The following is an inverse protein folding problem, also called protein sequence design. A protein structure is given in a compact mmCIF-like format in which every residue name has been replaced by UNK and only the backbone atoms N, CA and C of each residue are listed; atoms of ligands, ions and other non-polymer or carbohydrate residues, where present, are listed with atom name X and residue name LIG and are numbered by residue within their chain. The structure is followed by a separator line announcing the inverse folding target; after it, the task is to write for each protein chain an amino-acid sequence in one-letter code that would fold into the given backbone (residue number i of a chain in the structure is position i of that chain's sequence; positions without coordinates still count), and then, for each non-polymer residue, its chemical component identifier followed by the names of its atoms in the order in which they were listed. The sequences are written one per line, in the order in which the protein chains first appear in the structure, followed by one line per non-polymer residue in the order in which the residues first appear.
data_IF_123578737568
#
_entry.id   IF_123578737568
#
_cell.length_a   1.000
_cell.length_b   1.000
_cell.length_c   1.000
_cell.angle_alpha   90.00
_cell.angle_beta   90.00
_cell.angle_gamma   90.00
#
_symmetry.space_group_name_H-M   'P 1'
#
loop_
_entity.id
_entity.type
_entity.pdbx_description
1 polymer ?
#
# COMPACT_ATOMS: atom_id res chain seq x y z
N UNK A 1 10.62 -31.68 -26.70
CA UNK A 1 11.79 -31.15 -25.82
C UNK A 1 11.31 -29.62 -26.29
N UNK A 2 11.17 -29.01 -24.68
CA UNK A 2 10.75 -27.67 -24.82
C UNK A 2 11.48 -26.69 -25.07
N UNK A 3 11.54 -26.30 -26.17
CA UNK A 3 12.55 -24.45 -26.07
C UNK A 3 12.04 -23.43 -25.35
N UNK A 4 12.44 -23.54 -24.36
CA UNK A 4 12.82 -22.25 -23.48
C UNK A 4 13.44 -21.37 -23.98
N UNK A 5 13.03 -20.15 -24.39
CA UNK A 5 14.20 -18.99 -24.25
C UNK A 5 15.46 -19.04 -23.38
N UNK A 6 16.32 -18.62 -23.83
CA UNK A 6 17.48 -18.80 -22.87
C UNK A 6 16.64 -17.59 -21.74
N UNK A 7 16.55 -16.59 -21.72
CA UNK A 7 15.63 -15.64 -20.76
C UNK A 7 15.04 -15.95 -20.47
N UNK A 8 13.36 -17.08 -20.56
CA UNK A 8 12.74 -17.00 -19.80
C UNK A 8 13.06 -18.23 -18.98
N UNK A 9 14.39 -19.37 -19.52
CA UNK A 9 14.82 -19.99 -18.31
C UNK A 9 14.93 -19.21 -17.03
N UNK A 10 15.96 -18.19 -17.49
CA UNK A 10 17.07 -17.82 -16.47
C UNK A 10 16.11 -16.88 -15.13
N UNK A 11 14.81 -16.25 -15.76
CA UNK A 11 13.79 -15.84 -14.93
C UNK A 11 13.08 -16.68 -13.93
N UNK A 12 13.09 -17.33 -14.31
CA UNK A 12 12.32 -18.79 -14.03
C UNK A 12 13.58 -19.30 -12.54
N UNK A 13 14.66 -19.46 -12.94
CA UNK A 13 15.56 -19.84 -12.18
C UNK A 13 15.40 -18.76 -10.96
N UNK A 14 16.33 -17.60 -11.45
CA UNK A 14 15.98 -16.16 -10.16
C UNK A 14 14.97 -16.04 -9.46
N UNK A 15 13.57 -16.41 -9.94
CA UNK A 15 12.66 -16.24 -9.04
C UNK A 15 12.28 -17.03 -7.97
N UNK A 16 12.43 -18.43 -8.78
CA UNK A 16 12.50 -19.95 -7.65
C UNK A 16 13.65 -19.51 -6.61
N UNK A 17 14.61 -19.08 -7.08
CA UNK A 17 15.85 -19.09 -5.67
C UNK A 17 15.51 -17.90 -4.85
N UNK A 18 14.90 -16.76 -5.17
CA UNK A 18 14.83 -15.77 -4.05
C UNK A 18 13.72 -16.14 -3.20
N UNK A 19 12.26 -17.37 -4.07
CA UNK A 19 11.15 -17.41 -3.15
C UNK A 19 11.61 -19.22 -1.96
N UNK A 20 12.44 -19.60 -2.27
CA UNK A 20 13.34 -20.74 -1.53
C UNK A 20 14.35 -19.84 -0.66
N UNK A 21 14.67 -18.66 -0.99
CA UNK A 21 15.76 -18.02 0.45
C UNK A 21 14.89 -16.90 1.07
N UNK A 22 13.67 -16.88 0.92
CA UNK A 22 12.68 -15.73 1.79
C UNK A 22 11.25 -16.71 1.46
N UNK A 23 11.14 -17.49 2.90
CA UNK A 23 9.55 -18.02 3.19
C UNK A 23 8.44 -17.17 3.17
N UNK A 24 8.98 -15.84 3.75
CA UNK A 24 7.88 -14.30 3.60
C UNK A 24 7.42 -14.06 2.54
N UNK A 25 8.03 -13.81 1.40
CA UNK A 25 8.22 -13.42 0.27
C UNK A 25 6.77 -14.96 -0.53
N UNK A 26 7.17 -16.14 -0.25
CA UNK A 26 6.41 -17.00 -0.86
C UNK A 26 4.78 -17.15 -0.28
N UNK A 27 4.62 -17.15 1.15
CA UNK A 27 3.61 -16.89 1.59
C UNK A 27 2.44 -15.39 1.07
N UNK A 28 3.53 -14.54 0.43
CA UNK A 28 2.69 -13.07 0.07
C UNK A 28 2.58 -13.37 -1.05
N UNK A 29 3.16 -13.79 -2.11
CA UNK A 29 2.59 -14.53 -3.51
C UNK A 29 1.69 -15.36 -3.82
N UNK A 30 1.69 -16.31 -2.61
CA UNK A 30 0.35 -17.77 -2.60
C UNK A 30 -0.73 -16.85 -2.01
N UNK A 31 -0.62 -15.73 -1.48
CA UNK A 31 -1.89 -14.95 -1.03
C UNK A 31 -2.69 -13.99 -1.93
N UNK A 32 -1.80 -13.59 -2.49
CA UNK A 32 -2.20 -12.38 -3.80
C UNK A 32 -1.64 -12.71 -4.89
N UNK A 33 -1.26 -13.72 -5.49
CA UNK A 33 -1.25 -13.91 -6.88
C UNK A 33 -1.26 -15.62 -7.03
N UNK A 34 -2.05 -16.08 -6.48
CA UNK A 34 -2.44 -17.82 -6.28
C UNK A 34 -2.35 -18.39 -7.36
N UNK A 35 -2.96 -17.79 -8.43
CA UNK A 35 -2.72 -18.63 -9.84
C UNK A 35 -1.43 -17.99 -10.77
N UNK A 36 -0.51 -17.55 -10.28
CA UNK A 36 0.69 -17.04 -11.26
C UNK A 36 1.82 -18.54 -10.54
N UNK A 37 1.64 -19.01 -8.87
CA UNK A 37 2.30 -19.78 -8.41
C UNK A 37 2.43 -21.26 -8.86
N UNK A 38 0.97 -21.72 -9.15
CA UNK A 38 0.49 -22.58 -9.64
C UNK A 38 1.64 -23.09 -10.93
N UNK A 39 1.20 -22.28 -12.07
CA UNK A 39 1.62 -21.47 -13.59
C UNK A 39 3.23 -21.36 -13.48
N UNK A 40 3.80 -21.21 -12.33
CA UNK A 40 5.57 -21.27 -11.91
C UNK A 40 5.78 -22.69 -12.01
N UNK A 41 5.40 -23.06 -11.25
CA UNK A 41 5.38 -24.91 -10.95
C UNK A 41 5.36 -25.42 -12.19
N UNK A 42 4.47 -25.52 -12.96
CA UNK A 42 4.53 -25.81 -14.15
C UNK A 42 5.22 -25.72 -15.57
N UNK A 43 6.54 -24.36 -15.23
CA UNK A 43 6.77 -24.18 -16.13
C UNK A 43 5.88 -23.39 -17.09
N UNK A 44 4.79 -22.64 -16.93
CA UNK A 44 3.95 -22.36 -17.80
C UNK A 44 3.23 -20.89 -17.78
N UNK A 45 4.61 -20.29 -17.43
CA UNK A 45 4.97 -18.57 -16.97
C UNK A 45 5.05 -18.52 -18.60
N UNK A 46 4.05 -17.00 -19.24
CA UNK A 46 4.37 -16.19 -20.05
C UNK A 46 5.78 -15.81 -19.82
N UNK A 47 6.57 -15.05 -20.19
CA UNK A 47 7.91 -13.99 -20.32
C UNK A 47 7.06 -12.73 -19.22
N UNK A 48 6.08 -12.21 -20.04
CA UNK A 48 5.25 -10.85 -19.32
C UNK A 48 5.13 -11.11 -18.25
N UNK A 49 4.54 -12.51 -17.45
CA UNK A 49 4.18 -12.81 -16.30
C UNK A 49 5.26 -12.88 -15.33
N UNK A 50 6.61 -13.73 -15.59
CA UNK A 50 7.82 -13.54 -15.26
C UNK A 50 8.02 -11.95 -14.88
N UNK A 51 7.98 -11.52 -15.51
CA UNK A 51 8.37 -10.09 -15.57
C UNK A 51 7.95 -9.19 -14.55
N UNK A 52 6.74 -9.39 -14.73
CA UNK A 52 5.38 -9.20 -13.30
C UNK A 52 5.59 -8.93 -12.43
N UNK A 53 5.91 -10.53 -11.92
CA UNK A 53 6.20 -11.23 -10.29
C UNK A 53 7.46 -10.88 -10.26
N UNK A 54 8.31 -10.35 -11.09
CA UNK A 54 9.82 -10.75 -10.17
C UNK A 54 9.72 -8.74 -9.42
N UNK A 55 9.08 -7.96 -10.66
CA UNK A 55 8.84 -6.70 -10.68
C UNK A 55 8.27 -6.86 -8.48
N UNK A 56 6.83 -7.39 -8.57
CA UNK A 56 6.31 -7.73 -7.46
C UNK A 56 7.18 -8.33 -6.22
N UNK A 57 8.25 -8.76 -6.39
CA UNK A 57 8.99 -9.75 -5.66
C UNK A 57 10.31 -8.25 -5.17
N UNK A 58 10.81 -7.71 -6.08
CA UNK A 58 11.59 -6.82 -5.78
C UNK A 58 11.42 -5.83 -5.15
N UNK A 59 9.79 -5.46 -5.30
CA UNK A 59 9.01 -4.10 -4.10
C UNK A 59 8.63 -4.58 -2.88
N UNK A 60 8.97 -6.35 -2.94
CA UNK A 60 8.09 -6.65 -1.44
C UNK A 60 9.25 -7.18 -0.84
N UNK A 61 10.76 -7.70 -1.27
CA UNK A 61 11.82 -8.13 -0.67
C UNK A 61 11.89 -7.66 1.14
N UNK A 62 11.92 -6.58 1.40
CA UNK A 62 12.11 -5.76 2.86
C UNK A 62 10.77 -5.53 3.20
N UNK A 63 10.24 -6.59 3.90
CA UNK A 63 8.62 -6.57 4.72
C UNK A 63 8.77 -5.33 5.54
N UNK A 64 9.59 -5.45 6.59
CA UNK A 64 9.82 -4.43 7.98
C UNK A 64 9.93 -3.14 6.99
N UNK A 65 10.71 -2.59 6.26
CA UNK A 65 10.65 -1.38 5.53
C UNK A 65 9.79 -1.15 4.99
N UNK A 66 8.77 -1.63 4.37
CA UNK A 66 7.27 -1.63 3.78
C UNK A 66 6.47 -1.88 4.41
N UNK A 67 6.22 -2.32 5.80
CA UNK A 67 5.32 -2.67 6.80
C UNK A 67 5.34 -0.62 7.36
N UNK A 68 6.69 -0.64 7.97
CA UNK A 68 6.59 0.78 7.98
C UNK A 68 5.99 2.06 7.14
N UNK A 69 6.42 1.50 6.38
CA UNK A 69 6.22 3.13 5.03
C UNK A 69 4.53 2.79 4.77
N UNK A 70 3.72 2.00 5.33
CA UNK A 70 2.27 1.60 4.86
C UNK A 70 2.19 1.95 6.40
N UNK A 71 2.16 2.03 7.57
CA UNK A 71 2.20 2.68 8.73
C UNK A 71 2.64 4.11 8.59
N UNK A 72 3.28 4.33 7.95
CA UNK A 72 3.54 6.17 7.80
C UNK A 72 2.29 6.39 6.91
N UNK A 73 2.01 6.06 5.76
CA UNK A 73 1.00 6.15 5.22
C UNK A 73 -0.22 6.09 6.36
N UNK A 74 -0.54 5.34 6.84
CA UNK A 74 -1.98 5.05 7.99
C UNK A 74 -1.78 6.38 8.82
N UNK A 75 -0.79 7.04 9.35
CA UNK A 75 -0.77 8.18 9.67
C UNK A 75 -1.08 9.43 9.26
N UNK A 76 -0.97 9.41 7.55
CA UNK A 76 -1.54 10.30 7.01
C UNK A 76 -0.63 10.75 6.19
N UNK A 77 0.88 10.13 6.27
CA UNK A 77 1.84 10.65 5.70
C UNK A 77 3.29 10.89 6.52
N UNK A 78 4.43 10.94 6.18
CA UNK A 78 6.04 11.54 6.82
C UNK A 78 5.47 12.61 7.83
N UNK A 79 4.99 13.66 7.17
CA UNK A 79 5.63 15.21 7.87
C UNK A 79 3.83 14.81 9.27
N UNK A 80 3.28 14.26 8.72
CA UNK A 80 1.75 14.02 9.54
C UNK A 80 2.15 12.69 11.32
N UNK A 81 3.18 11.44 10.49
CA UNK A 81 3.50 11.28 11.92
C UNK A 81 4.84 12.04 12.13
N UNK A 82 5.56 12.56 12.03
CA UNK A 82 6.24 12.94 12.95
C UNK A 82 5.95 14.29 13.66
N UNK A 83 5.02 14.82 12.91
CA UNK A 83 4.31 15.82 14.13
C UNK A 83 3.50 15.26 14.87
N UNK A 84 2.91 14.39 14.65
CA UNK A 84 2.41 13.21 16.19
C UNK A 84 3.18 12.79 16.96
N UNK A 85 4.24 11.66 16.25
CA UNK A 85 5.00 11.23 17.33
C UNK A 85 6.48 12.33 17.91
N UNK A 86 5.70 13.53 17.75
CA UNK A 86 6.96 14.41 18.26
C UNK A 86 8.56 13.90 17.42
N UNK A 87 8.75 13.34 16.67
CA UNK A 87 10.20 14.05 15.85
C UNK A 87 9.98 14.51 14.49
N UNK A 88 10.93 14.89 14.98
CA UNK A 88 11.19 15.56 12.97
C UNK A 88 11.35 14.87 11.87
N UNK A 89 10.65 15.53 11.06
CA UNK A 89 10.82 14.52 9.72
C UNK A 89 12.08 14.51 9.40
N UNK A 90 13.16 15.28 9.48
CA UNK A 90 14.47 14.53 9.23
C UNK A 90 14.69 13.58 10.12
N UNK A 91 14.90 13.33 11.10
CA UNK A 91 14.82 12.11 11.78
C UNK A 91 13.72 10.86 11.55
N UNK A 92 12.96 10.89 11.24
CA UNK A 92 12.23 10.05 10.39
C UNK A 92 12.84 9.56 9.45
N UNK A 93 12.99 10.38 8.73
CA UNK A 93 13.81 9.96 7.19
C UNK A 93 15.31 9.76 7.42
N UNK A 94 15.65 10.01 8.44
CA UNK A 94 16.88 9.30 8.61
C UNK A 94 17.08 7.85 9.34
N UNK A 95 16.25 7.96 9.97
CA UNK A 95 16.16 6.53 10.82
C UNK A 95 15.13 5.28 9.33
N UNK A 96 14.64 5.78 8.49
CA UNK A 96 14.31 4.99 7.09
C UNK A 96 15.77 4.68 6.58
N UNK A 97 16.16 5.69 6.23
CA UNK A 97 17.82 5.76 5.38
C UNK A 97 18.80 4.31 5.86
N UNK A 98 18.88 4.74 7.28
CA UNK A 98 19.59 3.95 8.27
C UNK A 98 19.29 2.32 8.90
N UNK A 99 18.16 1.99 7.98
CA UNK A 99 17.60 0.85 8.58
C UNK A 99 17.32 0.67 10.47
N UNK A 100 17.11 2.32 10.66
CA UNK A 100 16.73 2.18 12.41
C UNK A 100 15.14 1.61 12.75
N UNK A 101 14.93 0.69 12.07
CA UNK A 101 13.16 0.78 12.45
C UNK A 101 12.70 0.05 13.26
N UNK A 102 13.34 -0.04 14.66
CA UNK A 102 12.75 -0.77 15.45
C UNK A 102 12.34 0.75 16.58
N UNK A 103 13.47 1.73 16.11
CA UNK A 103 12.90 3.34 17.14
C UNK A 103 11.58 3.77 16.54
N UNK A 104 11.12 3.43 15.53
CA UNK A 104 10.20 3.82 14.26
C UNK A 104 8.91 3.08 14.84
N UNK A 105 9.16 1.70 15.03
CA UNK A 105 8.30 0.69 15.17
C UNK A 105 7.35 0.99 16.52
N UNK A 106 8.13 1.21 17.30
CA UNK A 106 7.63 1.80 18.97
C UNK A 106 6.53 2.91 18.71
N UNK A 107 7.40 4.03 18.31
CA UNK A 107 6.53 5.55 18.02
C UNK A 107 5.23 4.97 16.91
N UNK A 108 5.23 3.97 16.07
CA UNK A 108 3.96 4.22 14.75
C UNK A 108 3.23 3.19 15.96
N UNK A 109 3.44 1.82 16.59
CA UNK A 109 2.63 1.24 17.28
C UNK A 109 1.24 2.09 17.86
N UNK A 110 2.40 2.90 18.57
CA UNK A 110 0.82 3.98 19.65
C UNK A 110 0.13 4.68 18.73
N UNK A 111 0.57 5.06 17.21
CA UNK A 111 -0.85 5.54 16.47
C UNK A 111 -1.40 5.23 15.66
N UNK A 112 -1.20 3.74 14.72
CA UNK A 112 -1.67 3.29 13.95
C UNK A 112 -2.73 1.63 14.62
N UNK A 113 -2.16 2.24 16.54
CA UNK A 113 -2.61 0.69 17.13
C UNK A 113 -2.65 -0.25 16.96
N UNK A 114 -1.83 -0.84 16.21
CA UNK A 114 -1.05 -1.95 15.93
C UNK A 114 0.28 -2.46 16.75
N UNK A 115 0.58 -3.82 17.16
CA UNK A 115 1.25 -4.49 17.91
C UNK A 115 2.99 -4.40 16.73
N UNK A 116 3.88 -4.52 17.70
CA UNK A 116 5.31 -5.12 16.93
C UNK A 116 5.14 -6.10 16.08
N UNK A 117 4.46 -7.01 15.91
CA UNK A 117 3.90 -8.49 16.02
C UNK A 117 3.46 -7.88 14.14
N UNK A 118 2.61 -7.09 14.37
CA UNK A 118 1.99 -6.27 12.76
C UNK A 118 3.16 -5.80 12.16
N UNK A 119 4.53 -5.64 12.18
CA UNK A 119 5.31 -5.12 11.55
C UNK A 119 6.00 -5.88 10.88
N UNK A 120 5.97 -7.20 11.39
CA UNK A 120 6.29 -8.59 10.75
C UNK A 120 6.09 -9.46 9.96
N UNK A 121 4.83 -9.57 10.07
CA UNK A 121 3.76 -10.12 8.87
C UNK A 121 3.91 -9.39 7.63
N UNK A 122 3.83 -10.72 6.97
CA UNK A 122 3.86 -10.16 5.33
C UNK A 122 2.67 -9.55 4.62
N UNK A 123 3.03 -8.05 4.22
CA UNK A 123 2.11 -7.96 3.45
C UNK A 123 2.34 -6.89 2.52
N UNK A 124 1.38 -6.73 1.22
CA UNK A 124 2.01 -6.07 -0.22
C UNK A 124 1.75 -4.91 -0.04
N UNK A 125 3.00 -4.52 -0.55
CA UNK A 125 3.54 -3.00 -0.55
C UNK A 125 3.28 -2.55 -2.00
N UNK A 126 2.43 -1.21 -2.46
CA UNK A 126 2.42 -0.74 -3.54
C UNK A 126 3.17 0.46 -3.62
N UNK A 127 4.32 0.80 -4.27
CA UNK A 127 4.54 2.18 -4.54
C UNK A 127 3.46 3.53 -4.50
N UNK A 128 4.10 4.64 -4.45
CA UNK A 128 3.01 5.75 -4.13
C UNK A 128 1.93 5.79 -5.56
N UNK A 129 2.63 5.63 -6.51
CA UNK A 129 2.27 5.55 -8.02
C UNK A 129 1.10 4.53 -8.01
N UNK A 130 1.04 3.17 -7.63
CA UNK A 130 0.47 2.67 -8.19
C UNK A 130 -0.55 3.00 -6.53
N UNK A 131 -0.48 3.19 -5.75
CA UNK A 131 -1.24 3.91 -4.30
C UNK A 131 -2.36 4.87 -4.75
N UNK A 132 -1.77 5.69 -5.73
CA UNK A 132 -2.34 7.11 -5.82
C UNK A 132 -3.84 6.76 -7.31
N UNK A 133 -2.89 5.78 -7.72
CA UNK A 133 -4.12 5.00 -8.83
C UNK A 133 -5.60 3.95 -7.76
N UNK A 134 -5.07 3.21 -6.68
CA UNK A 134 -5.89 2.49 -6.35
C UNK A 134 -6.95 3.25 -5.50
N UNK A 135 -6.14 4.83 -4.14
CA UNK A 135 -7.15 5.50 -3.67
C UNK A 135 -8.06 6.38 -4.91
N UNK A 136 -7.68 6.49 -6.06
CA UNK A 136 -8.32 7.38 -6.71
C UNK A 136 -9.70 6.17 -7.34
N UNK A 137 -9.54 5.10 -7.57
CA UNK A 137 -10.73 4.09 -8.01
C UNK A 137 -11.56 4.04 -6.46
N UNK A 138 -10.68 3.95 -5.80
CA UNK A 138 -11.78 3.49 -4.63
C UNK A 138 -12.45 4.86 -3.83
N UNK A 139 -11.84 5.96 -4.08
CA UNK A 139 -12.48 7.35 -3.78
C UNK A 139 -13.88 7.26 -4.68
N UNK A 140 -13.80 7.04 -6.27
CA UNK A 140 -14.59 7.00 -7.46
C UNK A 140 -15.66 6.80 -7.34
N UNK A 141 -15.55 5.06 -6.39
CA UNK A 141 -16.76 4.09 -6.26
C UNK A 141 -17.60 4.64 -5.03
N UNK A 142 -16.78 5.46 -3.63
CA UNK A 142 -17.69 5.73 -2.94
C UNK A 142 -18.57 7.03 -3.10
N UNK A 143 -17.43 8.32 -4.17
CA UNK A 143 -18.00 9.20 -4.59
C UNK A 143 -19.45 8.57 -5.21
N UNK A 144 -19.54 7.71 -6.01
CA UNK A 144 -20.58 7.20 -7.32
C UNK A 144 -21.75 7.20 -6.48
N UNK A 145 -21.68 6.97 -4.75
CA UNK A 145 -22.71 6.35 -4.30
C UNK A 145 -23.17 7.19 -2.99
N UNK A 146 -22.65 8.11 -2.83
CA UNK A 146 -22.89 9.24 -2.07
C UNK A 146 -24.20 10.07 -2.25
N UNK A 147 -25.45 9.82 -1.73
CA UNK A 147 -26.38 10.26 -1.88
C UNK A 147 -26.63 12.28 -1.29
N UNK A 148 -25.02 12.12 -0.53
CA UNK A 148 -24.94 13.32 0.01
C UNK A 148 -24.11 14.11 -0.64
N UNK A 149 -23.52 13.87 -1.72
CA UNK A 149 -22.42 14.38 -2.23
C UNK A 149 -21.70 15.89 -2.06
N UNK A 150 -22.49 17.07 -2.03
CA UNK A 150 -22.31 18.51 -1.62
C UNK A 150 -21.73 19.12 -0.29
N UNK A 151 -22.80 18.08 0.17
CA UNK A 151 -22.76 18.38 2.01
C UNK A 151 -21.32 17.44 2.22
N UNK A 152 -20.67 16.41 1.58
CA UNK A 152 -19.50 15.62 2.14
C UNK A 152 -18.23 16.52 1.26
N UNK A 153 -18.21 17.25 0.11
CA UNK A 153 -17.39 17.75 -1.07
C UNK A 153 -17.23 18.99 0.46
N UNK A 154 -18.14 19.41 0.70
CA UNK A 154 -18.07 20.81 1.80
C UNK A 154 -17.09 20.84 3.09
N UNK A 155 -17.51 19.59 3.90
CA UNK A 155 -16.50 19.21 4.56
C UNK A 155 -16.02 18.63 4.82
N UNK A 156 -15.54 17.70 3.27
CA UNK A 156 -13.89 17.71 3.01
C UNK A 156 -13.18 19.59 2.56
N UNK A 157 -13.90 20.29 2.33
CA UNK A 157 -13.40 21.45 1.41
C UNK A 157 -13.11 22.20 2.59
N UNK A 158 -13.57 22.11 3.86
CA UNK A 158 -13.25 22.79 5.08
C UNK A 158 -12.02 22.44 6.14
N UNK A 159 -11.85 21.37 6.15
CA UNK A 159 -10.84 20.31 6.57
C UNK A 159 -9.54 20.81 6.12
N UNK A 160 -9.50 20.20 4.44
CA UNK A 160 -8.34 20.31 4.14
C UNK A 160 -7.22 21.84 4.37
N UNK A 161 -8.20 22.83 4.66
CA UNK A 161 -7.18 24.48 4.77
C UNK A 161 -6.30 24.25 3.90
N UNK A 162 -4.96 24.41 4.40
CA UNK A 162 -3.94 24.81 3.26
C UNK A 162 -3.75 23.79 1.94
N UNK A 163 -3.97 22.51 2.18
CA UNK A 163 -3.38 21.62 1.14
C UNK A 163 -4.95 21.16 0.36
N UNK A 164 -5.83 21.98 -0.05
CA UNK A 164 -7.01 21.53 -0.64
C UNK A 164 -6.84 21.63 -1.69
N UNK A 165 -5.38 22.16 -3.01
CA UNK A 165 -5.15 22.51 -3.93
C UNK A 165 -4.62 20.91 -3.73
N UNK A 166 -4.30 20.19 -3.48
CA UNK A 166 -3.52 18.67 -3.33
C UNK A 166 -4.92 17.92 -3.52
N UNK A 167 -6.38 18.07 -3.46
CA UNK A 167 -7.34 17.03 -3.47
C UNK A 167 -7.95 16.87 -4.78
N UNK A 168 -7.54 17.87 -5.74
CA UNK A 168 -7.59 17.44 -6.77
C UNK A 168 -6.82 16.58 -7.26
N UNK A 169 -5.83 16.86 -6.88
CA UNK A 169 -4.65 15.27 -7.42
C UNK A 169 -5.14 14.73 -6.99
N UNK A 170 -5.44 14.32 -5.84
CA UNK A 170 -5.95 12.55 -5.38
C UNK A 170 -7.32 12.06 -6.12
N UNK A 171 -8.06 13.31 -6.32
CA UNK A 171 -9.19 12.73 -7.47
C UNK A 171 -8.81 12.45 -8.94
N UNK A 172 -7.40 13.00 -9.05
CA UNK A 172 -6.82 12.66 -10.36
C UNK A 172 -6.18 11.33 -10.47
N UNK A 173 -5.79 11.04 -9.56
CA UNK A 173 -4.74 10.13 -8.90
C UNK A 173 -3.55 10.08 -9.54
N UNK A 174 -3.13 11.29 -9.46
CA UNK A 174 -1.46 12.04 -9.38
C UNK A 174 -1.35 12.22 -8.23
N UNK A 175 0.13 11.74 -8.78
CA UNK A 175 1.25 11.73 -7.03
C UNK A 175 1.21 13.34 -6.28
N UNK A 176 1.12 13.09 -5.03
CA UNK A 176 1.21 14.23 -4.29
C UNK A 176 1.53 14.06 -2.84
N UNK A 177 2.40 14.94 -1.72
CA UNK A 177 2.70 14.69 -0.76
C UNK A 177 1.51 14.15 0.50
N UNK A 178 0.67 14.84 -0.15
CA UNK A 178 -0.57 15.17 1.14
C UNK A 178 -1.89 13.73 0.38
N UNK A 179 -1.42 12.76 -0.27
CA UNK A 179 -2.60 12.07 -1.04
C UNK A 179 -2.73 11.04 0.42
N UNK A 180 -1.77 10.40 1.66
CA UNK A 180 -2.02 9.75 2.39
C UNK A 180 -3.03 10.69 3.30
N UNK A 181 -2.49 12.16 4.06
CA UNK A 181 -3.02 12.89 4.45
C UNK A 181 -4.78 12.97 4.15
N UNK A 182 -4.62 13.27 3.02
CA UNK A 182 -6.59 13.34 2.19
C UNK A 182 -7.23 12.56 2.64
N UNK A 183 -6.83 11.22 2.13
CA UNK A 183 -7.17 9.76 2.22
C UNK A 183 -7.93 9.70 3.85
N UNK A 184 -7.11 9.73 4.62
CA UNK A 184 -7.24 9.47 6.17
C UNK A 184 -8.28 10.96 6.82
N UNK A 185 -8.50 11.58 5.96
CA UNK A 185 -8.84 12.71 6.15
C UNK A 185 -10.73 12.75 5.83
N UNK A 186 -11.18 12.18 4.44
CA UNK A 186 -11.91 11.46 3.92
C UNK A 186 -12.45 10.13 4.37
N UNK A 187 -11.59 9.27 4.93
CA UNK A 187 -12.12 7.97 5.85
C UNK A 187 -12.66 8.43 6.72
N UNK A 188 -12.24 9.65 7.55
CA UNK A 188 -12.59 10.14 9.21
C UNK A 188 -13.80 10.91 8.87
N UNK A 189 -14.17 11.34 7.79
CA UNK A 189 -15.51 11.99 7.54
C UNK A 189 -16.89 11.46 6.85
N UNK A 190 -16.51 10.02 6.44
CA UNK A 190 -17.02 9.20 5.96
C UNK A 190 -17.29 7.60 6.96
N UNK A 191 -16.59 7.94 7.94
CA UNK A 191 -16.83 7.01 9.15
C UNK A 191 -16.15 5.68 8.58
N UNK A 192 -15.29 5.23 7.98
CA UNK A 192 -14.53 4.51 7.50
C UNK A 192 -13.26 4.54 7.90
N UNK A 193 -12.75 2.65 8.17
CA UNK A 193 -11.91 2.24 9.23
C UNK A 193 -10.72 2.36 7.91
N UNK A 194 -9.65 3.11 9.52
CA UNK A 194 -8.32 3.43 8.95
C UNK A 194 -7.66 2.95 7.53
N UNK A 195 -7.21 3.06 6.82
CA UNK A 195 -6.64 2.50 5.91
C UNK A 195 -7.56 1.81 4.57
N UNK A 196 -8.66 2.14 4.64
CA UNK A 196 -10.05 1.21 3.61
C UNK A 196 -9.65 2.32 2.27
N UNK A 197 -9.34 3.01 2.06
CA UNK A 197 -8.77 3.58 0.28
C UNK A 197 -7.50 3.41 0.32
N UNK A 198 -6.56 2.70 0.80
CA UNK A 198 -5.41 2.02 0.30
C UNK A 198 -5.31 0.98 0.38
N UNK A 199 -6.66 -0.24 0.41
CA UNK A 199 -6.58 -1.54 -0.07
C UNK A 199 -6.97 -1.45 -1.38
N UNK A 200 -6.69 -2.86 -1.87
CA UNK A 200 -6.87 -3.55 -3.45
C UNK A 200 -8.29 -3.33 -3.47
N UNK A 201 -8.64 -3.00 -4.61
CA UNK A 201 -10.16 -2.64 -4.87
C UNK A 201 -11.38 -4.07 -4.37
N UNK A 202 -10.47 -5.08 -4.65
CA UNK A 202 -11.76 -6.89 -3.87
C UNK A 202 -11.56 -6.70 -3.00
N UNK A 203 -10.50 -5.98 -2.06
CA UNK A 203 -10.66 -5.71 -0.75
C UNK A 203 -11.94 -4.57 -0.05
N UNK A 204 -11.35 -3.45 -0.74
CA UNK A 204 -12.25 -2.53 -0.84
C UNK A 204 -13.99 -2.84 -0.73
N UNK A 205 -14.01 -2.84 -1.83
CA UNK A 205 -15.30 -3.53 -2.26
C UNK A 205 -15.90 -4.02 -1.00
N UNK A 206 -15.33 -5.37 -0.30
CA UNK A 206 -15.55 -5.85 0.67
C UNK A 206 -15.99 -5.35 2.05
N UNK A 207 -15.32 -4.41 2.22
CA UNK A 207 -14.90 -3.48 3.68
C UNK A 207 -16.57 -2.91 3.64
N UNK A 208 -16.10 -1.95 2.07
CA UNK A 208 -17.40 -1.06 2.46
C UNK A 208 -18.28 -1.91 2.06
N UNK A 209 -18.96 -2.58 1.22
CA UNK A 209 -20.18 -3.41 1.57
C UNK A 209 -20.90 -3.94 2.57
N UNK A 210 -19.11 -4.52 3.21
CA UNK A 210 -19.96 -4.60 4.90
C UNK A 210 -20.72 -3.08 5.93
N UNK A 211 -20.02 -2.17 5.44
CA UNK A 211 -20.06 -0.90 6.34
C UNK A 211 -21.82 -0.04 5.77
N UNK A 212 -22.34 -0.99 4.66
CA UNK A 212 -23.56 0.29 3.98
C UNK A 212 -24.67 -1.18 3.68
N UNK A 213 -24.58 -1.61 3.71
CA UNK A 213 -25.80 -3.19 4.18
C UNK A 213 -26.24 -2.77 5.86
#
# INVERSE_FOLDING_TARGET
MSRYSSVESDLHITISEQLLDNADLDNLICKELPNQFSRLKDKRCSINELIELQKFIDLNQNILKNNISIAIRLCGGLSAFAKSSNMSAIDVQTSLEKAEYEILIAALCSHVGKTSEWFRTGRVYYSERQMSAIRKKNIAVIVSCLSGYPKFVSAVSEQLGPIKAHYVKVLEGSKTPHGARICRLIENILGLPLGTLDLSQAKFERVVGELFN
#
